data_IF_804026291387
#
_entry.id   IF_804026291387
#
_cell.length_a   1.000
_cell.length_b   1.000
_cell.length_c   1.000
_cell.angle_alpha   90.00
_cell.angle_beta   90.00
_cell.angle_gamma   90.00
#
_symmetry.space_group_name_H-M   'P 1'
#
loop_
_entity.id
_entity.type
_entity.pdbx_description
1 polymer ?
#
# COMPACT_ATOMS: atom_id res chain seq x y z
N UNK A 1 15.62 -13.38 -8.18
CA UNK A 1 16.25 -11.71 -8.47
C UNK A 1 14.86 -10.64 -7.65
N UNK A 2 15.60 -9.84 -6.71
CA UNK A 2 14.74 -9.19 -6.26
C UNK A 2 14.18 -7.79 -7.14
N UNK A 3 12.86 -7.43 -6.80
CA UNK A 3 11.92 -6.89 -7.89
C UNK A 3 11.12 -5.98 -6.48
N UNK A 4 11.87 -4.63 -7.14
CA UNK A 4 10.75 -3.36 -6.44
C UNK A 4 8.99 -3.10 -7.44
N UNK A 5 8.29 -2.95 -6.78
CA UNK A 5 7.15 -3.07 -6.78
C UNK A 5 6.30 -1.79 -6.61
N UNK A 6 5.47 -1.12 -7.19
CA UNK A 6 4.58 0.14 -6.63
C UNK A 6 3.36 -0.15 -7.01
N UNK A 7 2.35 -0.04 -5.88
CA UNK A 7 0.98 -0.36 -6.55
C UNK A 7 0.38 0.80 -6.14
N UNK A 8 -0.44 1.53 -6.90
CA UNK A 8 -1.19 2.56 -6.49
C UNK A 8 -2.81 2.35 -6.97
N UNK A 9 -3.47 2.86 -5.18
CA UNK A 9 -5.09 2.64 -5.75
C UNK A 9 -5.82 3.66 -5.13
N UNK A 10 -7.07 4.40 -5.74
CA UNK A 10 -7.32 5.36 -5.85
C UNK A 10 -8.56 4.59 -4.89
N UNK A 11 -8.81 5.21 -3.28
CA UNK A 11 -9.81 5.34 -2.14
C UNK A 11 -10.96 5.91 -3.03
N UNK A 12 -12.20 5.72 -2.38
CA UNK A 12 -13.37 6.81 -2.32
C UNK A 12 -13.26 7.06 -1.19
N UNK A 13 -12.93 8.55 -1.39
CA UNK A 13 -12.73 9.37 0.24
C UNK A 13 -13.71 9.41 1.11
N UNK A 14 -15.23 9.10 0.35
CA UNK A 14 -16.45 9.12 1.35
C UNK A 14 -16.41 8.12 2.29
N UNK A 15 -15.64 6.77 1.53
CA UNK A 15 -15.92 5.23 2.38
C UNK A 15 -14.57 5.32 3.02
N UNK A 16 -13.65 5.55 2.56
CA UNK A 16 -12.12 4.96 3.67
C UNK A 16 -11.39 6.43 3.89
N UNK A 17 -11.55 6.47 5.32
CA UNK A 17 -10.65 7.43 5.97
C UNK A 17 -9.31 6.78 5.99
N UNK A 18 -8.26 7.49 5.97
CA UNK A 18 -6.71 7.62 5.71
C UNK A 18 -6.38 6.44 7.21
N UNK A 19 -6.97 7.02 8.07
CA UNK A 19 -6.54 6.24 9.63
C UNK A 19 -7.75 4.60 9.53
N UNK A 20 -8.46 4.46 9.13
CA UNK A 20 -9.28 3.08 8.11
C UNK A 20 -8.27 2.75 7.45
N UNK A 21 -7.66 3.08 6.48
CA UNK A 21 -6.90 2.03 5.17
C UNK A 21 -5.69 1.56 6.54
N UNK A 22 -4.67 2.54 6.68
CA UNK A 22 -4.01 2.44 7.58
C UNK A 22 -4.00 1.03 8.49
N UNK A 23 -4.85 1.31 9.26
CA UNK A 23 -5.80 0.38 10.41
C UNK A 23 -5.69 -1.14 9.27
N UNK A 24 -6.46 -1.34 8.24
CA UNK A 24 -6.28 -2.34 7.91
C UNK A 24 -5.06 -3.10 7.07
N UNK A 25 -4.26 -1.90 6.98
CA UNK A 25 -3.19 -2.42 6.25
C UNK A 25 -2.33 -3.07 7.40
N UNK A 26 -2.34 -2.56 8.70
CA UNK A 26 -1.25 -2.40 9.88
C UNK A 26 -1.81 -4.51 10.19
N UNK A 27 -3.08 -4.64 10.03
CA UNK A 27 -3.43 -6.11 10.29
C UNK A 27 -2.68 -6.98 9.17
N UNK A 28 -2.84 -6.51 7.96
CA UNK A 28 -2.00 -7.74 6.54
C UNK A 28 -0.30 -8.02 7.29
N UNK A 29 -0.36 -9.07 6.58
CA UNK A 29 0.72 -9.84 7.03
C UNK A 29 2.10 -9.19 5.82
N UNK A 30 1.35 -8.17 5.39
CA UNK A 30 2.57 -7.27 4.73
C UNK A 30 3.23 -6.65 5.21
N UNK A 31 4.79 -7.03 6.27
CA UNK A 31 5.81 -6.37 6.93
C UNK A 31 7.02 -5.52 6.19
N UNK A 32 7.14 -5.53 4.74
CA UNK A 32 8.03 -5.21 3.93
C UNK A 32 7.20 -4.31 3.05
N UNK A 33 5.79 -3.57 3.06
CA UNK A 33 5.20 -2.48 2.24
C UNK A 33 5.76 -1.02 3.54
N UNK A 34 6.19 -0.38 2.71
CA UNK A 34 5.98 1.12 2.67
C UNK A 34 4.96 1.56 2.08
N UNK A 35 4.26 2.42 2.65
CA UNK A 35 2.80 3.30 2.13
C UNK A 35 2.77 4.96 2.53
N UNK A 36 2.28 5.37 1.02
CA UNK A 36 2.62 6.99 0.98
C UNK A 36 1.15 7.29 0.73
N UNK A 37 0.33 8.70 0.73
CA UNK A 37 -0.60 9.22 0.99
C UNK A 37 0.02 10.71 0.02
N UNK A 38 0.86 10.92 -0.64
CA UNK A 38 1.00 11.87 -1.62
C UNK A 38 0.00 12.94 -2.28
N UNK A 39 -1.23 11.99 -2.61
CA UNK A 39 -2.11 12.43 -3.40
C UNK A 39 -3.39 11.78 -2.25
N UNK A 40 -4.49 13.02 -2.39
CA UNK A 40 -6.08 13.10 -1.53
C UNK A 40 -6.68 11.47 -2.64
N UNK A 41 -7.45 10.85 -1.87
CA UNK A 41 -8.37 10.00 -2.31
C UNK A 41 -7.00 8.87 -3.36
N UNK A 42 -5.75 8.60 -2.77
CA UNK A 42 -4.77 7.82 -3.35
C UNK A 42 -3.81 6.90 -2.27
N UNK A 43 -3.70 5.77 -2.35
CA UNK A 43 -2.57 5.36 -1.44
C UNK A 43 -1.48 4.60 -2.66
N UNK A 44 -0.60 4.58 -2.18
CA UNK A 44 0.70 4.17 -2.66
C UNK A 44 1.58 2.82 -1.75
N UNK A 45 1.72 1.56 -2.42
CA UNK A 45 2.20 0.57 -1.80
C UNK A 45 3.44 0.15 -2.61
N UNK A 46 4.68 0.58 -1.47
CA UNK A 46 6.15 0.17 -2.12
C UNK A 46 6.55 -1.39 -1.42
N UNK A 47 6.92 -2.44 -2.25
CA UNK A 47 7.61 -3.60 -1.64
C UNK A 47 8.59 -3.97 -2.39
N UNK A 48 8.81 -5.11 -1.97
CA UNK A 48 10.28 -5.86 -2.87
C UNK A 48 9.37 -7.23 -2.56
N UNK A 49 9.68 -7.74 -3.73
CA UNK A 49 9.72 -9.03 -3.57
C UNK A 49 10.73 -9.95 -4.73
N UNK A 50 10.69 -11.18 -4.32
CA UNK A 50 11.93 -12.13 -4.43
C UNK A 50 11.05 -12.96 -5.85
N UNK A 51 11.22 -12.14 -6.70
CA UNK A 51 11.10 -13.40 -8.01
C UNK A 51 12.13 -14.70 -8.00
N UNK A 52 11.23 -16.07 -7.91
CA UNK A 52 11.72 -17.81 -8.15
C UNK A 52 11.66 -17.51 -9.32
N UNK A 53 12.96 -18.11 -10.14
CA UNK A 53 12.81 -18.72 -11.12
C UNK A 53 12.10 -20.04 -11.74
#
# INVERSE_FOLDING_TARGET
MVHDFTLVYALNPELDSQDEVLRRLAGSDCADATVGWGRPGHVALAFSREARD
#
